data_IF_779635932813
#
_entry.id   IF_779635932813
#
_cell.length_a   1.000
_cell.length_b   1.000
_cell.length_c   1.000
_cell.angle_alpha   90.00
_cell.angle_beta   90.00
_cell.angle_gamma   90.00
#
_symmetry.space_group_name_H-M   'P 1'
#
loop_
_entity.id
_entity.type
_entity.pdbx_description
1 polymer ?
#
# COMPACT_ATOMS: atom_id res chain seq x y z
N UNK A 1 -0.37 12.72 -40.68
CA UNK A 1 -1.27 13.60 -39.62
C UNK A 1 0.03 14.19 -38.92
N UNK A 2 0.05 15.33 -38.71
CA UNK A 2 0.90 16.28 -37.97
C UNK A 2 0.13 16.62 -36.62
N UNK A 3 0.56 16.44 -35.27
CA UNK A 3 0.28 17.25 -34.63
C UNK A 3 1.62 17.95 -33.54
N UNK A 4 1.00 19.23 -33.07
CA UNK A 4 1.99 20.34 -32.79
C UNK A 4 1.90 20.04 -31.48
N UNK A 5 2.88 19.99 -31.31
CA UNK A 5 4.08 20.80 -29.35
C UNK A 5 2.47 21.56 -28.45
N UNK A 6 2.38 21.37 -27.34
CA UNK A 6 2.27 22.32 -26.25
C UNK A 6 2.91 22.19 -25.17
N UNK A 7 3.63 23.24 -25.58
CA UNK A 7 4.88 23.60 -24.18
C UNK A 7 3.94 24.03 -23.16
N UNK A 8 4.07 24.04 -21.09
CA UNK A 8 3.27 24.79 -20.35
C UNK A 8 4.52 25.00 -19.29
N UNK A 9 5.15 26.40 -19.57
CA UNK A 9 5.76 26.82 -18.50
C UNK A 9 4.83 27.70 -17.45
N UNK A 10 5.77 27.81 -16.64
CA UNK A 10 5.31 28.87 -14.96
C UNK A 10 5.23 28.50 -14.12
N UNK A 11 4.86 28.61 -12.76
CA UNK A 11 5.73 29.66 -12.27
C UNK A 11 6.57 29.09 -11.12
N UNK A 12 7.58 29.43 -11.01
CA UNK A 12 8.15 29.30 -9.58
C UNK A 12 7.70 30.68 -8.50
N UNK A 13 7.21 30.59 -7.07
CA UNK A 13 6.90 31.66 -6.30
C UNK A 13 7.43 31.48 -4.92
N UNK A 14 8.49 31.83 -4.66
CA UNK A 14 9.09 32.54 -3.36
C UNK A 14 8.51 32.66 -2.28
N UNK A 15 8.55 32.30 -1.35
CA UNK A 15 7.96 33.13 -0.25
C UNK A 15 8.77 33.20 0.80
N UNK A 16 9.29 33.94 1.42
CA UNK A 16 10.31 34.57 2.00
C UNK A 16 9.47 35.59 3.71
N UNK A 17 10.38 35.70 4.57
CA UNK A 17 9.91 36.56 5.84
C UNK A 17 8.68 36.75 6.48
N UNK A 18 9.24 36.42 7.71
CA UNK A 18 8.30 36.76 9.40
C UNK A 18 8.53 36.27 10.14
N UNK A 19 9.75 36.57 10.99
CA UNK A 19 10.56 36.90 12.11
C UNK A 19 9.90 37.79 12.80
N UNK A 20 9.38 37.59 14.01
CA UNK A 20 9.20 38.86 14.97
C UNK A 20 9.34 38.25 16.42
N UNK A 21 10.42 39.18 16.92
CA UNK A 21 10.75 38.43 18.43
C UNK A 21 9.89 39.36 19.28
N UNK A 22 10.11 38.71 21.01
CA UNK A 22 10.05 39.23 22.02
C UNK A 22 9.25 40.06 22.67
N UNK A 23 9.25 40.42 24.21
CA UNK A 23 8.52 41.10 24.99
C UNK A 23 7.48 41.01 25.76
N UNK A 24 7.19 40.19 26.80
CA UNK A 24 7.52 40.80 28.00
C UNK A 24 6.18 41.54 28.76
N UNK A 25 5.58 41.63 29.62
CA UNK A 25 5.94 41.47 31.06
C UNK A 25 4.58 41.71 31.88
N UNK A 26 4.16 40.91 33.18
CA UNK A 26 3.16 41.32 34.46
C UNK A 26 1.70 40.85 34.50
N UNK A 27 1.79 40.36 35.47
CA UNK A 27 1.95 39.99 36.94
C UNK A 27 1.05 39.88 37.82
N UNK A 28 0.84 39.72 39.02
CA UNK A 28 -0.10 39.28 40.16
C UNK A 28 -1.00 38.14 40.40
N UNK A 29 -1.48 37.66 41.01
CA UNK A 29 -1.39 37.12 42.22
C UNK A 29 -1.80 36.16 43.13
N UNK A 30 -1.30 35.69 43.70
CA UNK A 30 -1.39 34.43 44.96
C UNK A 30 -2.87 33.71 45.29
N UNK A 31 -2.26 32.45 45.33
CA UNK A 31 -3.33 32.18 46.89
C UNK A 31 -4.06 30.79 47.28
N UNK A 32 -3.63 29.72 47.30
CA UNK A 32 -4.44 28.91 48.41
C UNK A 32 -5.47 28.02 48.09
N UNK A 33 -4.96 26.84 48.82
CA UNK A 33 -5.69 25.81 49.81
C UNK A 33 -6.67 24.84 49.30
N UNK A 34 -6.50 23.72 49.61
CA UNK A 34 -6.35 22.36 49.98
C UNK A 34 -8.16 22.04 49.62
N UNK A 35 -8.40 20.65 48.77
CA UNK A 35 -8.79 19.60 48.91
C UNK A 35 -10.33 19.52 49.53
N UNK A 36 -11.54 18.93 48.54
CA UNK A 36 -12.08 17.83 48.20
C UNK A 36 -13.23 17.50 47.39
N UNK A 37 -13.30 16.11 46.98
CA UNK A 37 -14.60 15.23 46.95
C UNK A 37 -14.87 15.34 45.28
N UNK A 38 -14.77 14.37 44.59
CA UNK A 38 -15.79 13.12 43.16
C UNK A 38 -17.41 14.02 43.39
N UNK A 39 -17.41 13.92 41.77
CA UNK A 39 -18.47 13.13 41.36
C UNK A 39 -18.13 13.34 39.57
N UNK A 40 -18.48 11.74 39.27
CA UNK A 40 -18.50 11.42 37.97
C UNK A 40 -19.57 12.29 36.91
N UNK A 41 -19.24 12.81 35.94
CA UNK A 41 -19.68 12.61 34.54
C UNK A 41 -18.69 12.01 33.30
N UNK A 42 -19.35 11.15 33.03
CA UNK A 42 -18.38 10.39 31.47
C UNK A 42 -18.51 11.21 30.69
N UNK A 43 -17.38 11.59 29.88
CA UNK A 43 -17.56 12.26 28.68
C UNK A 43 -16.92 10.75 27.48
N UNK A 44 -18.20 10.39 26.77
CA UNK A 44 -18.10 9.97 25.68
C UNK A 44 -18.58 10.40 24.03
N UNK A 45 -17.52 11.47 24.09
CA UNK A 45 -17.20 12.24 23.12
C UNK A 45 -16.59 11.23 21.72
N UNK A 46 -17.13 9.97 21.22
CA UNK A 46 -16.99 9.15 20.49
C UNK A 46 -16.22 9.68 19.37
N UNK A 47 -14.88 10.55 18.47
CA UNK A 47 -14.83 10.83 17.60
C UNK A 47 -14.81 9.93 16.91
N UNK A 48 -15.48 10.15 15.65
CA UNK A 48 -15.41 9.96 14.10
C UNK A 48 -13.83 9.54 13.55
N UNK A 49 -12.78 9.08 13.90
CA UNK A 49 -12.36 8.41 13.07
C UNK A 49 -12.39 7.89 11.81
N UNK A 50 -13.27 8.34 11.10
CA UNK A 50 -13.39 8.32 9.65
C UNK A 50 -11.95 8.07 9.15
N UNK A 51 -11.49 7.18 9.02
CA UNK A 51 -10.41 6.49 8.11
C UNK A 51 -10.66 7.29 6.65
N UNK A 52 -9.59 8.00 6.21
CA UNK A 52 -8.84 8.63 5.23
C UNK A 52 -9.13 7.05 4.01
N UNK A 53 -10.31 7.10 3.42
CA UNK A 53 -10.36 6.34 2.22
C UNK A 53 -9.99 7.03 1.28
N UNK A 54 -8.80 7.04 1.28
CA UNK A 54 -7.99 7.68 -0.09
C UNK A 54 -8.89 6.38 -1.46
N UNK A 55 -9.60 6.69 -2.16
CA UNK A 55 -10.22 5.90 -3.02
C UNK A 55 -8.92 6.12 -4.59
N UNK A 56 -8.50 5.22 -3.98
CA UNK A 56 -6.94 4.62 -5.24
C UNK A 56 -8.12 3.23 -5.69
N UNK A 57 -8.20 3.86 -7.39
CA UNK A 57 -8.58 2.93 -8.29
C UNK A 57 -8.14 1.71 -8.07
N UNK A 58 -9.03 0.25 -7.65
CA UNK A 58 -8.47 -0.33 -7.29
C UNK A 58 -9.36 -1.87 -8.56
N UNK A 59 -8.01 -2.29 -8.74
CA UNK A 59 -8.69 -3.00 -10.08
C UNK A 59 -8.68 -4.94 -9.59
N UNK A 60 -9.26 -5.48 -9.68
CA UNK A 60 -9.61 -7.21 -8.91
C UNK A 60 -9.09 -7.76 -10.46
N UNK A 61 -8.16 -9.01 -10.02
CA UNK A 61 -8.02 -9.65 -11.27
C UNK A 61 -8.08 -11.50 -10.68
N UNK A 62 -8.91 -12.12 -10.79
CA UNK A 62 -9.21 -13.85 -11.05
C UNK A 62 -8.23 -14.65 -11.75
N UNK A 63 -7.24 -15.71 -11.23
CA UNK A 63 -6.36 -16.12 -12.00
C UNK A 63 -5.85 -17.40 -11.30
N UNK A 64 -5.09 -17.97 -11.49
CA UNK A 64 -3.85 -18.88 -11.22
C UNK A 64 -2.88 -18.50 -10.49
N UNK A 65 -2.64 -19.16 -9.58
CA UNK A 65 -1.15 -19.21 -8.90
C UNK A 65 -0.09 -21.05 -8.97
N UNK A 66 0.77 -20.72 -9.01
CA UNK A 66 1.98 -21.11 -8.78
C UNK A 66 2.67 -21.41 -7.94
N UNK A 67 2.96 -22.42 -7.14
CA UNK A 67 4.18 -21.90 -6.04
C UNK A 67 5.48 -23.36 -6.73
N UNK A 68 6.10 -23.27 -6.54
CA UNK A 68 7.68 -24.27 -6.55
C UNK A 68 7.83 -24.59 -4.88
N UNK A 69 7.46 -26.03 -4.65
CA UNK A 69 7.77 -26.63 -3.10
C UNK A 69 8.83 -27.73 -3.51
N UNK A 70 9.65 -28.30 -2.96
CA UNK A 70 10.25 -29.23 -2.92
C UNK A 70 9.98 -29.99 -4.44
N UNK A 71 10.75 -29.45 -5.53
CA UNK A 71 10.65 -30.16 -6.61
C UNK A 71 9.33 -30.36 -7.65
N UNK A 72 8.55 -29.78 -7.11
CA UNK A 72 6.78 -29.82 -7.43
C UNK A 72 6.51 -28.34 -7.18
N UNK A 73 5.70 -28.22 -8.59
CA UNK A 73 4.60 -27.35 -8.57
C UNK A 73 3.12 -27.13 -8.49
N UNK A 74 2.89 -26.31 -7.41
CA UNK A 74 0.90 -26.45 -6.81
C UNK A 74 0.78 -25.66 -7.36
N UNK A 75 -0.35 -25.77 -7.93
CA UNK A 75 -1.52 -24.75 -8.39
C UNK A 75 -2.58 -24.27 -7.68
N UNK A 76 -2.93 -23.57 -7.29
CA UNK A 76 -4.21 -22.67 -6.66
C UNK A 76 -5.27 -22.28 -7.81
N UNK A 77 -6.31 -22.56 -7.94
CA UNK A 77 -7.22 -21.80 -8.93
C UNK A 77 -8.25 -20.68 -7.96
N UNK A 78 -8.38 -19.79 -9.02
CA UNK A 78 -9.15 -18.79 -8.58
C UNK A 78 -9.06 -17.58 -7.58
N UNK A 79 -7.34 -17.97 -7.44
CA UNK A 79 -6.80 -16.74 -6.76
C UNK A 79 -7.26 -15.47 -7.17
N UNK A 80 -7.51 -14.88 -5.97
CA UNK A 80 -7.71 -13.09 -6.25
C UNK A 80 -6.91 -12.17 -5.66
N UNK A 81 -6.21 -11.49 -7.01
CA UNK A 81 -5.03 -10.41 -6.47
C UNK A 81 -5.91 -8.95 -7.22
N UNK A 82 -5.58 -8.06 -6.28
CA UNK A 82 -5.90 -6.64 -6.59
C UNK A 82 -4.94 -5.68 -6.82
N UNK A 83 -5.17 -4.56 -7.69
CA UNK A 83 -3.75 -4.09 -7.77
C UNK A 83 -4.47 -2.34 -7.60
N UNK A 84 -3.79 -1.65 -6.57
CA UNK A 84 -3.98 -0.11 -6.75
C UNK A 84 -2.30 0.72 -6.86
N UNK A 85 -2.66 2.03 -6.98
CA UNK A 85 -1.70 2.66 -6.72
C UNK A 85 -1.53 3.68 -5.45
N UNK A 86 -0.28 3.28 -5.16
CA UNK A 86 0.19 4.91 -3.83
C UNK A 86 0.15 6.25 -4.42
N UNK A 87 0.26 6.80 -3.70
CA UNK A 87 0.42 8.23 -4.09
C UNK A 87 1.91 8.90 -4.93
N UNK A 88 2.72 7.85 -4.68
CA UNK A 88 3.70 8.07 -5.89
C UNK A 88 3.64 7.46 -7.00
N UNK A 89 2.45 6.76 -7.36
CA UNK A 89 2.13 6.12 -8.77
C UNK A 89 2.62 4.70 -8.72
N UNK A 90 3.52 4.03 -7.95
CA UNK A 90 3.70 2.65 -7.53
C UNK A 90 2.75 1.79 -7.68
N UNK A 91 2.70 0.76 -8.13
CA UNK A 91 2.00 -0.54 -7.71
C UNK A 91 1.63 -1.34 -6.51
N UNK A 92 0.74 -1.05 -5.46
CA UNK A 92 0.30 -2.24 -4.39
C UNK A 92 -0.51 -3.45 -5.04
N UNK A 93 0.35 -4.64 -4.68
CA UNK A 93 -0.64 -5.58 -4.79
C UNK A 93 -1.14 -6.68 -3.92
N UNK A 94 -2.17 -6.71 -3.51
CA UNK A 94 -2.59 -7.83 -2.77
C UNK A 94 -3.14 -8.63 -3.01
N UNK A 95 -2.58 -9.88 -2.88
CA UNK A 95 -2.75 -11.04 -2.71
C UNK A 95 -3.81 -11.69 -1.88
N UNK A 96 -4.78 -12.25 -2.36
CA UNK A 96 -6.09 -12.56 -1.46
C UNK A 96 -6.26 -14.16 -1.60
N UNK A 97 -6.13 -14.63 -0.36
CA UNK A 97 -6.64 -16.23 0.08
C UNK A 97 -5.26 -17.10 -0.51
N UNK A 98 -3.35 -17.09 0.02
CA UNK A 98 -2.79 -16.90 -0.70
C UNK A 98 -2.17 -18.24 0.20
N UNK A 99 -2.08 -19.61 -0.71
CA UNK A 99 -1.36 -20.78 -0.24
C UNK A 99 0.15 -21.19 -0.66
N UNK A 100 0.92 -20.79 0.24
CA UNK A 100 2.58 -21.10 -0.73
C UNK A 100 2.81 -22.69 -0.39
N UNK A 101 2.10 -23.47 0.20
CA UNK A 101 2.26 -24.87 0.40
C UNK A 101 1.41 -25.54 0.87
N UNK A 102 0.94 -26.82 0.50
CA UNK A 102 0.12 -27.77 0.32
C UNK A 102 -0.61 -27.82 1.72
N UNK A 103 0.20 -27.92 2.45
CA UNK A 103 -0.20 -28.44 4.12
C UNK A 103 -0.41 -26.75 4.89
N UNK A 104 0.07 -25.92 4.56
CA UNK A 104 -1.01 -24.63 4.89
C UNK A 104 -2.66 -24.86 5.38
N UNK A 105 -2.82 -25.11 6.67
CA UNK A 105 -4.20 -25.13 6.94
C UNK A 105 -4.88 -23.64 6.83
N UNK A 106 -3.76 -22.71 6.86
CA UNK A 106 -4.48 -21.12 6.71
C UNK A 106 -4.13 -20.36 5.05
N UNK A 107 -4.85 -19.75 4.87
CA UNK A 107 -4.72 -19.01 3.72
C UNK A 107 -4.51 -17.58 4.15
N UNK A 108 -3.37 -16.98 3.70
CA UNK A 108 -2.84 -15.89 4.23
C UNK A 108 -3.17 -14.19 3.01
N UNK A 109 -3.73 -13.22 3.84
CA UNK A 109 -3.80 -12.08 2.67
C UNK A 109 -2.77 -11.09 2.59
N UNK A 110 -1.65 -11.04 1.78
CA UNK A 110 -0.77 -10.06 1.68
C UNK A 110 -0.74 -9.31 0.82
N UNK A 111 -0.55 -7.92 0.95
CA UNK A 111 0.00 -6.43 0.54
C UNK A 111 1.31 -6.67 0.07
N UNK A 112 1.77 -6.83 -1.36
CA UNK A 112 3.67 -6.77 -1.59
C UNK A 112 3.06 -4.87 -2.17
N UNK A 113 3.45 -3.62 -1.06
CA UNK A 113 3.28 -2.51 -1.67
C UNK A 113 4.31 -1.73 -2.57
N UNK A 114 4.04 -0.78 -2.91
CA UNK A 114 5.17 0.74 -3.13
C UNK A 114 6.13 -0.10 -4.27
N UNK A 115 5.71 -1.38 -5.20
CA UNK A 115 6.38 -1.66 -5.90
C UNK A 115 6.43 -0.62 -7.56
N UNK A 116 8.22 -0.14 -7.68
CA UNK A 116 8.24 0.84 -8.75
C UNK A 116 7.54 0.29 -10.40
N UNK A 117 6.93 0.95 -11.25
CA UNK A 117 6.61 0.25 -12.53
C UNK A 117 7.04 1.75 -13.27
N UNK A 118 6.76 0.90 -14.34
CA UNK A 118 7.16 1.61 -15.67
C UNK A 118 6.06 1.36 -16.56
N UNK A 119 5.30 2.59 -17.14
CA UNK A 119 4.42 2.64 -18.56
C UNK A 119 4.77 2.93 -19.51
N UNK A 120 4.53 2.04 -20.71
CA UNK A 120 4.72 2.24 -21.89
C UNK A 120 3.87 1.54 -22.91
N UNK A 121 3.33 2.23 -24.07
CA UNK A 121 2.59 1.35 -24.95
C UNK A 121 1.28 0.89 -24.37
N UNK A 122 0.66 1.70 -23.54
CA UNK A 122 -0.38 0.87 -22.65
C UNK A 122 -0.27 -0.38 -22.20
N UNK A 123 0.84 -0.84 -21.47
CA UNK A 123 1.64 -1.86 -20.64
C UNK A 123 2.21 -1.06 -19.26
N UNK A 124 1.91 -1.44 -18.36
CA UNK A 124 2.77 -1.70 -17.18
C UNK A 124 3.25 -2.53 -16.65
N UNK A 125 4.56 -2.38 -16.67
CA UNK A 125 5.78 -3.13 -16.12
C UNK A 125 6.08 -2.37 -14.54
N UNK A 126 6.57 -3.75 -13.94
CA UNK A 126 6.43 -3.66 -12.77
C UNK A 126 7.53 -4.18 -12.21
N UNK A 127 8.50 -4.10 -11.00
CA UNK A 127 9.83 -4.99 -10.84
C UNK A 127 10.27 -4.29 -9.56
N UNK A 128 10.96 -4.89 -8.43
CA UNK A 128 11.77 -5.00 -7.65
C UNK A 128 12.48 -5.80 -6.96
N UNK A 129 13.67 -5.51 -6.53
CA UNK A 129 14.64 -6.51 -5.84
C UNK A 129 14.00 -7.32 -4.79
N UNK A 130 13.80 -6.33 -3.77
CA UNK A 130 13.30 -7.03 -2.62
C UNK A 130 12.11 -6.01 -1.99
N UNK A 131 10.62 -6.66 -1.81
CA UNK A 131 9.76 -5.81 -0.73
C UNK A 131 9.27 -6.57 -0.05
N UNK A 132 8.92 -6.16 1.39
CA UNK A 132 8.48 -6.49 2.82
C UNK A 132 7.35 -6.66 2.77
N UNK A 133 6.02 -7.36 2.35
CA UNK A 133 4.69 -7.90 2.59
C UNK A 133 4.33 -7.18 3.88
N UNK A 134 3.25 -6.98 3.72
CA UNK A 134 1.84 -6.22 5.06
C UNK A 134 1.13 -7.55 5.04
N UNK A 135 0.85 -7.42 6.34
CA UNK A 135 -0.66 -8.31 6.55
C UNK A 135 -1.32 -7.40 7.90
N UNK A 136 -2.70 -6.97 7.35
CA UNK A 136 -3.40 -5.72 8.02
C UNK A 136 -2.59 -5.03 9.03
N UNK A 137 -1.49 -4.45 7.76
CA UNK A 137 -1.04 -2.95 7.68
C UNK A 137 0.28 -3.33 8.31
N UNK A 138 0.91 -4.89 8.98
CA UNK A 138 1.87 -4.79 9.73
C UNK A 138 3.09 -5.43 8.85
N UNK A 139 4.08 -5.19 8.98
CA UNK A 139 4.92 -5.92 8.10
C UNK A 139 5.17 -7.21 8.47
N UNK A 140 5.48 -7.96 7.77
CA UNK A 140 5.71 -9.36 7.59
C UNK A 140 7.25 -9.96 7.29
N UNK A 141 7.82 -9.78 7.59
CA UNK A 141 9.27 -10.18 7.14
C UNK A 141 9.82 -11.62 6.66
N UNK A 142 9.07 -12.46 7.49
CA UNK A 142 8.76 -14.22 7.11
C UNK A 142 8.51 -14.07 5.75
N UNK A 143 8.06 -13.72 4.82
CA UNK A 143 7.32 -13.48 3.41
C UNK A 143 7.97 -12.42 2.75
N UNK A 144 9.15 -11.83 2.44
CA UNK A 144 10.05 -11.04 2.08
C UNK A 144 10.04 -11.46 1.07
N UNK A 145 9.57 -10.49 -0.32
CA UNK A 145 9.23 -11.35 -1.71
C UNK A 145 10.75 -10.27 -2.24
N UNK A 146 11.05 -11.51 -3.20
CA UNK A 146 12.04 -11.02 -3.77
C UNK A 146 11.79 -11.03 -4.76
N UNK A 147 12.69 -10.45 -6.51
CA UNK A 147 12.78 -10.60 -7.50
C UNK A 147 11.37 -11.07 -8.24
N UNK A 148 10.55 -9.60 -7.87
CA UNK A 148 9.37 -9.66 -8.12
C UNK A 148 9.11 -8.42 -10.06
N UNK A 149 8.91 -9.88 -10.60
CA UNK A 149 8.47 -8.54 -12.01
C UNK A 149 7.19 -9.24 -12.52
N UNK A 150 6.97 -8.67 -13.10
CA UNK A 150 5.18 -8.48 -13.77
C UNK A 150 4.72 -7.31 -14.76
N UNK A 151 3.90 -7.56 -15.29
CA UNK A 151 2.75 -7.15 -16.20
C UNK A 151 1.50 -6.54 -16.10
N UNK A 152 1.02 -5.71 -16.53
CA UNK A 152 -0.36 -5.28 -16.55
C UNK A 152 -0.98 -4.89 -17.89
N UNK A 153 -1.34 -5.71 -19.15
CA UNK A 153 -1.72 -5.51 -20.04
C UNK A 153 -2.98 -5.99 -20.39
N UNK A 154 -3.96 -4.51 -20.88
CA UNK A 154 -5.14 -4.42 -20.73
C UNK A 154 -5.61 -5.48 -19.21
N UNK A 155 -6.77 -6.24 -19.78
CA UNK A 155 -7.56 -6.76 -18.98
C UNK A 155 -6.64 -8.27 -18.73
N UNK A 156 -5.28 -7.96 -18.02
CA UNK A 156 -4.59 -9.31 -17.95
C UNK A 156 -3.33 -8.70 -17.20
N UNK A 157 -3.13 -9.64 -15.57
CA UNK A 157 -1.62 -9.21 -15.10
C UNK A 157 -0.92 -10.48 -14.97
N UNK A 158 0.24 -10.69 -15.34
CA UNK A 158 1.03 -11.48 -14.82
C UNK A 158 2.29 -11.21 -14.01
N UNK A 159 2.67 -12.03 -13.28
CA UNK A 159 3.97 -11.68 -12.10
C UNK A 159 4.61 -13.19 -12.15
N UNK A 160 5.64 -12.99 -11.43
CA UNK A 160 6.81 -13.76 -11.04
C UNK A 160 7.36 -12.86 -9.60
N UNK A 161 7.24 -13.72 -8.35
CA UNK A 161 8.38 -13.14 -7.24
C UNK A 161 9.13 -14.33 -6.29
N UNK A 162 9.45 -14.08 -5.70
CA UNK A 162 10.00 -15.78 -4.85
C UNK A 162 9.47 -15.17 -3.14
N UNK A 163 8.25 -15.83 -2.50
CA UNK A 163 8.46 -15.37 -1.02
C UNK A 163 9.45 -16.65 -0.32
N UNK A 164 10.68 -15.70 0.30
CA UNK A 164 11.72 -16.71 0.86
C UNK A 164 12.17 -17.22 -0.46
N UNK A 165 11.66 -18.69 0.18
CA UNK A 165 12.57 -20.35 -1.00
C UNK A 165 11.31 -20.95 -1.69
N UNK A 166 10.63 -19.92 -1.63
CA UNK A 166 8.96 -20.46 -2.91
C UNK A 166 9.20 -19.50 -3.88
N UNK A 167 9.49 -19.77 -4.66
CA UNK A 167 8.75 -19.06 -6.31
C UNK A 167 7.76 -19.29 -6.65
N UNK A 168 7.13 -18.48 -6.85
CA UNK A 168 5.79 -17.88 -6.84
C UNK A 168 5.36 -17.00 -8.44
N UNK A 169 4.65 -17.69 -9.01
CA UNK A 169 3.77 -16.76 -10.15
C UNK A 169 2.35 -17.14 -10.28
N UNK A 170 2.02 -16.30 -11.16
CA UNK A 170 0.44 -15.52 -11.04
C UNK A 170 -0.16 -15.50 -12.65
N UNK A 171 -1.21 -15.79 -12.86
CA UNK A 171 -1.66 -15.04 -14.28
C UNK A 171 -3.53 -14.94 -13.88
N UNK A 172 -3.90 -13.72 -14.22
CA UNK A 172 -4.94 -13.17 -13.85
C UNK A 172 -5.76 -12.44 -15.29
N UNK A 173 -6.70 -12.79 -14.85
CA UNK A 173 -7.91 -11.73 -15.95
C UNK A 173 -8.59 -10.88 -15.31
N UNK A 174 -9.31 -9.64 -15.53
CA UNK A 174 -9.81 -8.37 -15.08
C UNK A 174 -10.62 -9.68 -14.36
N UNK A 175 -11.79 -9.30 -13.37
CA UNK A 175 -12.63 -9.36 -13.02
C UNK A 175 -13.79 -8.63 -13.25
N UNK A 176 -14.57 -8.87 -13.88
CA UNK A 176 -15.69 -8.05 -14.58
C UNK A 176 -16.89 -8.13 -13.43
#
# INVERSE_FOLDING_TARGET
>A
MKFKYLTWAVLLGALSFGAASCEDDDDDDANGSETTDEKDKKDDKKDDKKGSEETSDTTSYIGQMFVDYSDLTYRSDSVNVKSSYDSLGNVNLDLLGVRFVPQMPVTVNLTVPSIPKKQSEGVITFQADTVVPTMSSRPVEKYTAYDIKGEIKGDSITFSLKFGDYPTSYKGKLQE
#
